data_IF_033393231068
#
_entry.id   IF_033393231068
#
_cell.length_a   1.000
_cell.length_b   1.000
_cell.length_c   1.000
_cell.angle_alpha   90.00
_cell.angle_beta   90.00
_cell.angle_gamma   90.00
#
_symmetry.space_group_name_H-M   'P 1'
#
loop_
_entity.id
_entity.type
_entity.pdbx_description
1 polymer ?
#
# COMPACT_ATOMS: atom_id res chain seq x y z
N UNK A 1 -13.37 7.57 8.72
CA UNK A 1 -13.95 6.82 9.39
C UNK A 1 -14.24 6.67 10.42
N UNK A 2 -15.20 5.91 10.68
CA UNK A 2 -15.50 5.88 12.42
C UNK A 2 -15.20 4.21 12.84
N UNK A 3 -14.71 4.52 13.85
CA UNK A 3 -14.32 3.02 14.77
C UNK A 3 -15.98 2.68 15.45
N UNK A 4 -16.18 1.13 14.96
CA UNK A 4 -17.93 1.00 15.15
C UNK A 4 -17.32 0.04 16.29
N UNK A 5 -16.51 -0.99 15.87
CA UNK A 5 -16.42 -2.35 17.23
C UNK A 5 -14.93 -2.52 17.33
N UNK A 6 -14.37 -3.06 18.48
CA UNK A 6 -13.30 -3.00 19.24
C UNK A 6 -12.82 -4.26 19.47
N UNK A 7 -12.68 -6.12 19.33
CA UNK A 7 -13.09 -6.81 19.82
C UNK A 7 -11.95 -7.63 20.15
N UNK A 8 -11.57 -8.38 21.61
CA UNK A 8 -10.78 -9.23 22.65
C UNK A 8 -10.76 -10.59 21.95
N UNK A 9 -9.91 -11.00 21.06
CA UNK A 9 -9.79 -12.31 20.19
C UNK A 9 -8.74 -13.10 20.63
N UNK A 10 -8.52 -12.62 21.64
CA UNK A 10 -7.61 -14.04 22.50
C UNK A 10 -7.67 -15.20 22.80
N UNK A 11 -8.85 -15.20 23.05
CA UNK A 11 -10.00 -16.74 23.67
C UNK A 11 -10.25 -17.07 22.15
N UNK A 12 -10.51 -16.45 21.20
CA UNK A 12 -11.12 -16.66 20.14
C UNK A 12 -10.98 -18.13 19.25
N UNK A 13 -11.27 -18.79 18.75
CA UNK A 13 -10.84 -19.68 17.16
C UNK A 13 -10.71 -18.70 16.29
N UNK A 14 -9.68 -19.24 15.41
CA UNK A 14 -9.41 -17.90 14.75
C UNK A 14 -8.85 -19.59 12.80
N UNK A 15 -9.70 -19.87 13.33
CA UNK A 15 -9.79 -20.80 11.78
C UNK A 15 -10.78 -20.40 11.23
N UNK A 16 -11.01 -20.48 9.50
CA UNK A 16 -11.21 -19.70 8.26
C UNK A 16 -13.11 -19.86 8.82
N UNK A 17 -13.36 -20.79 9.40
CA UNK A 17 -15.37 -21.06 10.05
C UNK A 17 -15.56 -20.31 11.08
N UNK A 18 -14.61 -19.96 12.06
CA UNK A 18 -15.27 -19.21 13.39
C UNK A 18 -15.09 -17.83 12.77
N UNK A 19 -14.24 -17.44 12.09
CA UNK A 19 -13.89 -16.14 11.31
C UNK A 19 -14.90 -15.65 10.72
N UNK A 20 -15.34 -16.44 9.39
CA UNK A 20 -16.85 -16.15 8.91
C UNK A 20 -17.96 -16.14 9.86
N UNK A 21 -18.18 -16.92 10.80
CA UNK A 21 -19.16 -16.49 12.06
C UNK A 21 -18.79 -15.68 12.60
N UNK A 22 -17.96 -14.59 12.89
CA UNK A 22 -17.62 -13.57 13.57
C UNK A 22 -18.13 -12.67 12.78
N UNK A 23 -17.63 -13.00 11.25
CA UNK A 23 -17.60 -11.66 10.13
C UNK A 23 -19.36 -11.16 9.90
N UNK A 24 -19.89 -12.74 10.01
CA UNK A 24 -21.38 -12.32 9.59
C UNK A 24 -22.09 -11.58 11.01
N UNK A 25 -21.67 -11.96 12.21
CA UNK A 25 -22.32 -11.34 13.67
C UNK A 25 -21.88 -9.90 13.24
N UNK A 26 -20.74 -9.53 13.05
CA UNK A 26 -20.58 -8.38 13.07
C UNK A 26 -21.44 -7.28 11.94
N UNK A 27 -21.61 -7.93 10.45
CA UNK A 27 -22.63 -7.08 9.85
C UNK A 27 -23.38 -7.52 10.21
N UNK A 28 -24.32 -8.57 10.87
CA UNK A 28 -25.71 -8.27 11.11
C UNK A 28 -25.81 -7.06 12.06
N UNK A 29 -25.38 -7.06 13.41
CA UNK A 29 -25.12 -6.18 13.87
C UNK A 29 -24.90 -5.00 13.98
N UNK A 30 -23.93 -4.54 12.78
CA UNK A 30 -24.30 -3.36 12.35
C UNK A 30 -25.48 -2.62 11.37
N UNK A 31 -25.64 -3.56 10.92
CA UNK A 31 -26.91 -3.55 10.08
C UNK A 31 -28.30 -3.07 10.62
N UNK A 32 -28.36 -3.90 11.70
CA UNK A 32 -29.65 -4.34 12.51
C UNK A 32 -29.55 -2.47 13.26
N UNK A 33 -28.36 -2.50 13.94
CA UNK A 33 -27.70 -1.12 14.95
C UNK A 33 -28.08 -0.11 14.18
N UNK A 34 -27.75 0.34 13.27
CA UNK A 34 -27.14 1.44 12.50
C UNK A 34 -28.83 1.42 11.03
N UNK A 35 -28.96 0.78 11.01
CA UNK A 35 -30.60 0.69 9.84
C UNK A 35 -29.57 1.08 8.23
N UNK A 36 -28.46 0.43 8.08
CA UNK A 36 -27.69 0.48 7.08
C UNK A 36 -27.40 -0.90 6.04
N UNK A 37 -26.43 -0.64 5.07
CA UNK A 37 -26.34 -1.97 3.89
C UNK A 37 -24.84 -1.75 4.13
N UNK A 38 -24.30 -2.88 4.67
CA UNK A 38 -22.56 -3.15 4.36
C UNK A 38 -23.19 -3.62 2.85
N UNK A 39 -22.59 -3.31 2.20
CA UNK A 39 -22.26 -3.12 0.56
C UNK A 39 -20.22 -4.15 0.25
N UNK A 40 -19.79 -4.20 1.28
CA UNK A 40 -18.28 -3.94 1.40
C UNK A 40 -17.31 -4.54 2.64
N UNK A 41 -16.79 -5.41 2.79
CA UNK A 41 -15.89 -5.77 3.90
C UNK A 41 -14.50 -6.54 3.27
N UNK A 42 -13.65 -5.85 4.36
CA UNK A 42 -12.23 -6.09 3.99
C UNK A 42 -11.38 -7.15 5.23
N UNK A 43 -10.60 -7.51 4.60
CA UNK A 43 -9.52 -8.08 6.33
C UNK A 43 -8.09 -7.87 5.31
N UNK A 44 -7.01 -8.46 6.38
CA UNK A 44 -5.63 -8.84 5.48
C UNK A 44 -5.98 -10.63 5.53
N UNK A 45 -4.57 -10.81 4.52
CA UNK A 45 -4.66 -11.94 4.17
C UNK A 45 -4.14 -13.04 4.95
N UNK A 46 -4.03 -12.80 5.95
CA UNK A 46 -3.76 -14.08 6.66
C UNK A 46 -4.67 -15.29 6.78
N UNK A 47 -3.82 -16.36 7.50
CA UNK A 47 -4.88 -17.58 6.57
C UNK A 47 -5.98 -17.42 7.11
N UNK A 48 -6.71 -17.37 8.43
CA UNK A 48 -7.40 -17.19 8.71
C UNK A 48 -8.48 -16.25 8.53
N UNK A 49 -8.32 -15.27 7.92
CA UNK A 49 -9.42 -14.14 7.68
C UNK A 49 -9.82 -14.50 6.07
N UNK A 50 -8.38 -14.70 5.37
CA UNK A 50 -8.70 -15.37 3.80
C UNK A 50 -9.64 -16.55 3.89
N UNK A 51 -9.21 -17.48 4.45
CA UNK A 51 -10.87 -18.35 4.33
C UNK A 51 -11.78 -17.91 5.07
N UNK A 52 -11.81 -17.14 6.26
CA UNK A 52 -13.51 -16.93 6.61
C UNK A 52 -13.98 -16.03 5.20
N UNK A 53 -13.35 -14.93 4.78
CA UNK A 53 -13.98 -13.92 3.79
C UNK A 53 -14.29 -15.00 2.95
N UNK A 54 -13.41 -15.72 2.54
CA UNK A 54 -13.68 -17.25 1.12
C UNK A 54 -15.18 -17.51 1.27
N UNK A 55 -15.14 -18.11 2.29
CA UNK A 55 -16.44 -18.80 3.26
C UNK A 55 -17.66 -17.35 3.34
N UNK A 56 -17.57 -16.47 3.91
CA UNK A 56 -18.46 -15.23 3.69
C UNK A 56 -18.73 -14.98 2.20
N UNK A 57 -17.90 -15.10 1.25
CA UNK A 57 -18.32 -15.01 -0.12
C UNK A 57 -19.82 -15.82 -0.89
N UNK A 58 -19.27 -16.65 0.40
CA UNK A 58 -20.47 -17.92 -0.61
C UNK A 58 -21.54 -17.70 0.06
N UNK A 59 -22.09 -17.52 1.12
CA UNK A 59 -22.74 -17.54 2.17
C UNK A 59 -23.19 -15.70 1.76
N UNK A 60 -23.30 -14.38 1.34
CA UNK A 60 -23.18 -13.63 0.91
C UNK A 60 -22.67 -12.76 -0.21
N UNK A 61 -23.17 -13.57 -1.02
CA UNK A 61 -22.61 -13.17 -2.71
C UNK A 61 -22.89 -11.72 -2.69
N UNK A 62 -23.72 -11.27 -2.49
CA UNK A 62 -23.60 -9.52 -2.65
C UNK A 62 -22.80 -8.45 -1.88
N UNK A 63 -22.22 -8.87 -1.34
CA UNK A 63 -20.70 -8.33 -0.23
C UNK A 63 -19.83 -8.23 -1.56
N UNK A 64 -19.08 -7.22 -1.77
CA UNK A 64 -17.73 -7.16 -2.59
C UNK A 64 -16.60 -6.94 -1.30
N UNK A 65 -15.79 -8.14 -1.60
CA UNK A 65 -15.06 -8.73 -0.43
C UNK A 65 -13.43 -8.97 -1.10
N UNK A 66 -12.73 -7.74 -1.70
CA UNK A 66 -11.54 -7.61 -1.43
C UNK A 66 -10.55 -8.11 -0.57
N UNK A 67 -9.31 -8.51 -0.64
CA UNK A 67 -8.33 -8.59 0.25
C UNK A 67 -7.35 -7.13 0.62
N UNK A 68 -6.71 -6.79 2.04
CA UNK A 68 -6.27 -5.47 1.95
C UNK A 68 -4.87 -5.47 0.75
N UNK A 69 -5.36 -4.60 0.14
CA UNK A 69 -4.46 -4.02 -0.71
C UNK A 69 -2.89 -3.73 -0.15
N UNK A 70 -2.98 -2.93 0.26
CA UNK A 70 -1.58 -2.88 1.38
C UNK A 70 -0.83 -4.21 1.72
N UNK A 71 -1.45 -4.96 1.60
CA UNK A 71 -1.20 -6.22 2.45
C UNK A 71 -0.48 -7.21 1.31
N UNK A 72 -1.21 -6.97 -0.28
CA UNK A 72 -0.67 -8.03 -1.17
C UNK A 72 -0.04 -7.22 -1.34
N UNK A 73 0.75 -5.40 -1.91
CA UNK A 73 1.74 -5.14 -1.85
C UNK A 73 2.93 -5.73 -1.33
N UNK A 74 2.76 -5.60 0.23
CA UNK A 74 4.12 -6.35 0.75
C UNK A 74 4.01 -7.73 0.98
N UNK A 75 2.94 -8.17 0.28
CA UNK A 75 3.19 -9.71 0.02
C UNK A 75 4.32 -10.37 -1.49
N UNK A 76 3.99 -9.11 -2.31
CA UNK A 76 5.14 -9.11 -3.44
C UNK A 76 6.15 -9.04 -3.23
N UNK A 77 6.47 -8.21 -2.44
CA UNK A 77 7.81 -7.48 -2.34
C UNK A 77 8.55 -9.02 -1.31
N UNK A 78 7.93 -10.01 -0.62
CA UNK A 78 8.16 -11.09 -0.39
C UNK A 78 8.86 -12.22 -1.42
N UNK A 79 7.35 -12.09 -2.76
CA UNK A 79 7.84 -12.79 -3.92
C UNK A 79 8.93 -12.55 -4.52
N UNK A 80 8.98 -11.27 -4.74
CA UNK A 80 10.73 -10.88 -4.91
C UNK A 80 11.81 -11.33 -4.78
N UNK A 81 11.74 -11.62 -3.54
CA UNK A 81 12.97 -12.32 -2.61
C UNK A 81 12.87 -13.49 -3.18
N UNK A 82 11.82 -14.35 -3.07
CA UNK A 82 11.96 -15.44 -3.30
C UNK A 82 12.17 -16.13 -4.62
N UNK A 83 11.95 -15.07 -6.26
CA UNK A 83 11.83 -15.92 -7.23
C UNK A 83 13.60 -15.48 -7.48
N UNK A 84 14.13 -14.04 -7.06
CA UNK A 84 15.65 -13.62 -7.37
C UNK A 84 16.23 -13.70 -6.34
N UNK A 85 16.56 -15.03 -6.42
CA UNK A 85 18.37 -15.40 -5.58
C UNK A 85 19.19 -13.72 -5.22
N UNK A 86 19.35 -13.47 -6.14
CA UNK A 86 20.09 -12.01 -6.29
C UNK A 86 20.02 -11.09 -5.57
N UNK A 87 18.83 -10.64 -5.63
CA UNK A 87 18.28 -9.38 -4.65
C UNK A 87 17.60 -10.04 -3.04
N UNK A 88 17.43 -11.13 -2.76
CA UNK A 88 17.76 -11.83 -1.75
C UNK A 88 19.22 -12.01 -0.85
N UNK A 89 19.95 -11.78 -2.02
CA UNK A 89 21.81 -12.23 -1.37
C UNK A 89 22.13 -10.84 -0.85
N UNK A 90 21.62 -9.93 -1.88
CA UNK A 90 22.14 -8.30 -1.67
C UNK A 90 21.00 -7.97 -0.36
N UNK A 91 19.91 -8.04 -0.34
CA UNK A 91 19.47 -7.97 0.64
C UNK A 91 19.32 -8.15 1.86
N UNK A 92 20.35 -9.70 2.15
CA UNK A 92 20.84 -10.06 3.21
C UNK A 92 22.07 -9.30 3.70
N UNK A 93 22.87 -9.57 2.89
CA UNK A 93 24.15 -8.43 2.88
C UNK A 93 24.25 -6.64 3.30
N UNK A 94 22.68 -6.49 3.24
CA UNK A 94 22.35 -4.62 3.35
C UNK A 94 21.95 -5.36 4.59
N UNK A 95 21.16 -6.28 5.34
CA UNK A 95 20.48 -6.14 6.55
C UNK A 95 21.92 -6.73 7.59
N UNK A 96 22.50 -7.63 7.34
CA UNK A 96 23.33 -7.52 8.15
C UNK A 96 24.41 -6.46 8.34
N UNK A 97 25.00 -6.05 7.28
CA UNK A 97 25.83 -4.30 7.68
C UNK A 97 25.19 -3.40 8.53
N UNK A 98 23.87 -3.27 8.30
CA UNK A 98 22.53 -2.39 8.90
C UNK A 98 22.85 -2.79 10.38
N UNK A 99 22.46 -4.18 10.51
CA UNK A 99 22.70 -4.97 11.91
C UNK A 99 23.94 -4.83 12.64
N UNK A 100 25.00 -5.11 11.83
CA UNK A 100 26.54 -4.92 12.57
C UNK A 100 26.57 -3.52 12.47
N UNK A 101 26.00 -2.73 12.31
CA UNK A 101 26.45 -1.07 12.40
C UNK A 101 25.26 -0.69 13.60
N UNK A 102 24.56 -1.29 14.25
CA UNK A 102 23.78 -0.66 14.80
C UNK A 102 24.08 -1.48 16.37
N UNK A 103 24.31 -2.39 16.22
CA UNK A 103 25.25 -3.25 17.76
C UNK A 103 25.94 -2.94 17.92
N UNK A 104 27.25 -2.35 17.32
CA UNK A 104 28.88 -1.75 17.62
C UNK A 104 29.01 -0.38 17.56
N UNK A 105 28.25 -0.01 19.18
CA UNK A 105 28.25 1.55 19.47
C UNK A 105 29.30 2.43 18.92
N UNK A 106 30.45 1.94 19.39
CA UNK A 106 32.03 2.55 19.19
C UNK A 106 32.42 2.72 17.32
N UNK A 107 32.27 1.43 17.16
CA UNK A 107 32.41 1.61 15.27
C UNK A 107 31.46 2.79 14.63
N UNK A 108 30.28 2.33 15.24
CA UNK A 108 29.12 3.28 14.29
C UNK A 108 29.63 4.84 14.52
N UNK A 109 30.04 5.08 16.03
CA UNK A 109 30.84 6.78 15.91
C UNK A 109 32.07 6.75 14.71
N UNK A 110 32.43 6.15 14.57
CA UNK A 110 33.44 6.54 13.30
C UNK A 110 32.94 6.65 11.54
N UNK A 111 31.74 5.79 12.14
CA UNK A 111 30.92 5.92 10.45
C UNK A 111 30.33 7.42 10.42
N UNK A 112 29.88 7.51 12.07
CA UNK A 112 28.83 9.30 12.20
C UNK A 112 29.57 9.80 12.13
N UNK A 113 31.05 10.21 12.11
CA UNK A 113 32.05 10.81 11.99
C UNK A 113 32.65 11.38 10.72
N UNK A 114 32.40 10.09 9.84
CA UNK A 114 32.89 10.47 8.55
C UNK A 114 31.39 10.79 7.72
N UNK A 115 30.03 10.42 7.97
CA UNK A 115 29.42 10.96 7.35
C UNK A 115 28.83 12.62 7.67
N UNK A 116 29.21 13.02 9.07
CA UNK A 116 29.66 14.16 9.61
C UNK A 116 30.48 15.17 9.03
N UNK A 117 31.73 15.07 8.30
CA UNK A 117 32.68 15.39 8.04
C UNK A 117 32.27 15.51 6.64
N UNK A 118 31.91 14.38 5.53
CA UNK A 118 31.42 14.46 4.35
C UNK A 118 29.78 15.24 4.09
N UNK A 119 29.06 15.20 4.78
CA UNK A 119 27.82 16.26 4.76
C UNK A 119 28.29 17.92 5.28
N UNK A 120 29.08 18.22 6.12
CA UNK A 120 29.67 19.53 5.83
C UNK A 120 30.80 20.04 5.02
N UNK A 121 31.27 19.40 4.46
CA UNK A 121 31.85 19.56 3.26
C UNK A 121 30.96 19.62 2.03
N UNK A 122 30.19 18.88 1.99
CA UNK A 122 29.33 19.18 0.45
C UNK A 122 27.76 20.14 0.63
N UNK A 123 27.60 20.33 1.96
CA UNK A 123 26.17 21.16 2.19
C UNK A 123 26.80 22.08 3.17
N UNK A 124 27.48 22.59 3.95
CA UNK A 124 27.78 23.57 5.18
C UNK A 124 27.15 23.03 6.25
N UNK A 125 26.35 22.25 6.60
CA UNK A 125 25.35 21.65 7.75
C UNK A 125 26.05 19.94 7.88
N UNK A 126 26.47 19.79 9.50
CA UNK A 126 26.35 18.23 9.48
C UNK A 126 25.55 17.51 9.19
N UNK A 127 24.99 16.56 9.40
CA UNK A 127 24.16 15.66 9.10
C UNK A 127 25.01 14.37 9.27
N UNK A 128 23.90 13.34 10.14
CA UNK A 128 23.84 12.19 10.46
C UNK A 128 22.91 11.71 10.47
N UNK A 129 23.00 10.29 9.58
CA UNK A 129 21.44 9.65 9.11
C UNK A 129 21.53 8.30 9.72
N UNK A 130 20.35 8.26 10.56
CA UNK A 130 19.97 6.98 11.29
C UNK A 130 20.19 5.66 10.38
N UNK A 131 20.83 4.75 10.76
CA UNK A 131 20.88 3.39 9.99
C UNK A 131 19.73 2.65 10.70
N UNK A 132 18.41 2.29 9.52
CA UNK A 132 16.98 1.75 9.72
C UNK A 132 17.40 0.41 9.63
N UNK A 133 16.58 -0.03 10.51
CA UNK A 133 16.52 -1.70 9.94
C UNK A 133 15.20 -2.16 9.95
N UNK A 134 15.61 -3.28 8.49
CA UNK A 134 14.64 -3.32 7.73
C UNK A 134 13.84 -4.82 8.82
N UNK A 135 12.08 -4.41 8.79
CA UNK A 135 11.51 -5.28 9.27
C UNK A 135 10.53 -5.67 8.60
N UNK A 136 9.91 -7.05 8.35
CA UNK A 136 8.77 -7.75 7.73
C UNK A 136 7.75 -7.22 7.99
N UNK A 137 7.27 -7.11 9.47
CA UNK A 137 5.88 -6.80 10.28
C UNK A 137 5.77 -5.59 9.81
N UNK A 138 6.53 -4.85 9.54
CA UNK A 138 6.83 -3.29 9.30
C UNK A 138 6.88 -2.74 7.84
N UNK A 139 5.70 -2.71 7.18
CA UNK A 139 4.97 -2.20 5.96
C UNK A 139 6.55 -1.08 5.55
N UNK A 140 7.24 -1.49 4.03
CA UNK A 140 8.32 -0.64 3.63
C UNK A 140 9.43 -0.77 3.84
N UNK A 141 9.38 -0.99 4.91
CA UNK A 141 11.06 -1.12 5.97
C UNK A 141 12.17 -1.32 5.53
N UNK A 142 12.29 -2.39 4.47
CA UNK A 142 13.41 -2.74 3.45
C UNK A 142 14.03 -1.83 2.63
N UNK A 143 12.69 -0.96 1.91
CA UNK A 143 13.17 -0.33 0.90
C UNK A 143 13.70 1.06 1.27
N UNK A 144 13.30 1.63 2.87
CA UNK A 144 13.63 2.47 3.45
C UNK A 144 14.83 2.47 3.93
N UNK A 145 15.13 1.16 4.14
CA UNK A 145 16.35 0.51 5.10
C UNK A 145 17.77 1.00 3.95
N UNK A 146 17.43 0.33 3.06
CA UNK A 146 18.41 0.26 1.57
C UNK A 146 18.17 1.47 1.01
N UNK A 147 17.43 2.27 0.90
CA UNK A 147 17.73 3.58 0.29
C UNK A 147 18.24 4.20 1.11
N UNK A 148 18.52 4.47 2.49
CA UNK A 148 19.03 4.92 3.46
C UNK A 148 21.00 4.44 3.85
N UNK A 149 20.92 3.39 3.55
CA UNK A 149 21.98 2.65 3.22
C UNK A 149 23.08 2.86 2.62
N UNK A 150 22.27 3.15 1.04
CA UNK A 150 22.53 3.42 0.15
C UNK A 150 23.11 5.29 0.09
N UNK A 151 22.43 5.65 0.47
CA UNK A 151 22.86 7.45 0.87
C UNK A 151 23.71 7.80 1.69
N UNK A 152 24.35 6.48 2.41
CA UNK A 152 25.23 6.74 3.55
C UNK A 152 26.62 5.99 2.80
N UNK A 153 26.33 5.64 1.42
CA UNK A 153 27.71 4.62 0.89
C UNK A 153 29.09 5.37 0.95
N UNK A 154 29.28 6.73 0.20
CA UNK A 154 30.30 7.52 0.07
C UNK A 154 31.21 7.63 1.85
N UNK A 155 30.44 7.83 2.65
CA UNK A 155 30.88 7.90 4.14
C UNK A 155 31.46 6.64 4.62
N UNK A 156 30.52 6.17 4.50
CA UNK A 156 30.87 4.54 4.91
C UNK A 156 32.41 4.18 3.97
N UNK A 157 32.52 4.47 2.82
CA UNK A 157 33.66 4.10 2.01
C UNK A 157 35.32 4.87 2.32
N UNK A 158 34.49 5.92 2.74
CA UNK A 158 35.59 6.90 3.21
C UNK A 158 36.51 6.35 4.66
N UNK A 159 35.37 6.25 5.50
CA UNK A 159 35.86 5.33 6.51
C UNK A 159 36.17 4.33 7.02
N UNK A 160 36.24 3.43 5.78
CA UNK A 160 36.85 2.02 5.59
C UNK A 160 38.00 2.26 5.17
N UNK A 161 38.34 3.35 3.95
CA UNK A 161 39.65 3.87 3.44
C UNK A 161 40.16 4.87 4.04
N UNK A 162 39.86 5.34 5.16
CA UNK A 162 40.89 6.03 6.09
C UNK A 162 41.65 5.62 7.47
N UNK A 163 41.01 3.90 7.81
CA UNK A 163 40.19 4.04 9.47
C UNK A 163 39.87 2.57 9.72
N UNK A 164 40.10 1.37 8.65
CA UNK A 164 39.94 0.09 8.84
C UNK A 164 40.17 -0.49 9.97
N UNK A 165 41.64 0.10 10.23
CA UNK A 165 42.67 -0.92 11.25
C UNK A 165 41.85 -0.07 12.58
N UNK A 166 41.59 0.70 12.48
CA UNK A 166 41.07 1.82 14.25
C UNK A 166 39.22 0.89 13.90
N UNK A 167 38.60 0.98 12.51
CA UNK A 167 37.37 0.15 12.81
C UNK A 167 37.39 -1.22 13.71
N UNK A 168 38.76 -2.29 13.32
CA UNK A 168 38.53 -3.66 13.70
C UNK A 168 38.99 -3.40 15.30
N UNK A 169 40.00 -2.56 15.19
CA UNK A 169 40.28 -2.63 16.51
C UNK A 169 39.12 -2.30 17.82
N UNK A 170 38.32 -1.25 17.19
CA UNK A 170 36.85 -0.16 17.67
C UNK A 170 36.02 -1.56 18.45
N UNK A 171 35.85 -2.57 17.10
CA UNK A 171 34.88 -3.61 17.16
C UNK A 171 35.88 -5.02 18.26
N UNK A 172 36.95 -5.09 18.17
CA UNK A 172 37.33 -6.29 18.84
C UNK A 172 37.84 -6.00 20.11
N UNK A 173 38.10 -4.76 20.50
CA UNK A 173 38.05 -3.97 21.97
C UNK A 173 39.46 -5.19 22.64
N UNK A 174 38.70 -5.59 23.79
CA UNK A 174 39.85 -6.25 24.64
C UNK A 174 39.66 -7.66 24.82
N UNK A 175 38.88 -8.24 23.54
CA UNK A 175 38.60 -9.50 23.18
C UNK A 175 39.84 -10.48 22.95
N UNK A 176 40.07 -11.41 23.32
CA UNK A 176 41.23 -12.02 23.36
C UNK A 176 40.50 -13.88 22.49
N UNK A 177 41.73 -14.13 22.52
CA UNK A 177 41.74 -15.69 21.63
C UNK A 177 40.51 -16.03 20.23
N UNK A 178 40.01 -16.88 20.65
CA UNK A 178 38.67 -17.07 19.83
C UNK A 178 37.76 -16.38 19.28
N UNK A 179 37.38 -15.18 20.32
CA UNK A 179 36.41 -14.61 19.92
C UNK A 179 36.79 -13.04 19.53
N UNK A 180 38.14 -12.42 19.69
CA UNK A 180 39.01 -11.85 19.26
C UNK A 180 39.14 -12.17 17.51
N UNK A 181 39.35 -13.31 16.91
CA UNK A 181 39.71 -13.70 15.43
C UNK A 181 38.33 -13.64 15.28
N UNK A 182 36.96 -13.96 15.76
CA UNK A 182 35.86 -14.65 15.23
C UNK A 182 35.17 -12.61 14.97
N UNK A 183 35.96 -11.64 16.23
CA UNK A 183 35.20 -10.26 16.07
C UNK A 183 36.16 -9.62 14.51
N UNK A 184 37.72 -10.04 14.25
CA UNK A 184 38.23 -9.76 13.62
C UNK A 184 37.43 -9.92 11.87
N UNK A 185 37.06 -11.12 12.20
CA UNK A 185 36.63 -11.71 10.63
C UNK A 185 35.24 -11.35 10.52
N UNK A 186 34.81 -11.05 11.08
CA UNK A 186 33.19 -10.24 10.92
C UNK A 186 33.42 -8.86 10.85
N UNK A 187 34.74 -7.80 11.74
CA UNK A 187 34.77 -6.65 11.09
C UNK A 187 35.42 -6.34 9.36
N UNK A 188 35.96 -7.02 9.34
CA UNK A 188 36.76 -7.99 7.94
C UNK A 188 35.79 -8.09 6.72
N UNK A 189 34.59 -9.19 6.85
CA UNK A 189 33.59 -8.69 6.26
C UNK A 189 32.79 -7.60 6.24
N UNK A 190 32.58 -6.87 6.82
CA UNK A 190 31.70 -5.58 6.84
C UNK A 190 32.85 -4.42 6.47
N UNK A 191 33.95 -4.71 6.56
CA UNK A 191 34.71 -3.29 5.64
C UNK A 191 35.01 -3.82 4.32
N UNK A 192 35.12 -5.14 3.84
CA UNK A 192 35.43 -5.46 2.41
C UNK A 192 34.00 -5.48 1.77
N UNK A 193 32.66 -5.71 2.86
CA UNK A 193 31.17 -5.45 1.93
C UNK A 193 31.42 -3.82 1.92
N UNK A 194 31.59 -3.28 2.65
CA UNK A 194 31.67 -1.40 2.33
C UNK A 194 32.46 -0.99 1.30
N UNK A 195 33.56 -1.51 1.11
CA UNK A 195 34.79 -1.26 0.07
C UNK A 195 34.46 -1.71 -1.42
N UNK A 196 33.86 -2.91 -1.35
CA UNK A 196 33.14 -3.31 -2.43
C UNK A 196 34.78 -4.17 -3.38
N UNK A 197 35.13 -4.96 -2.44
CA UNK A 197 36.26 -5.43 -2.29
C UNK A 197 36.29 -6.44 -4.00
N UNK A 198 37.50 -6.57 -4.23
CA UNK A 198 37.74 -7.50 -5.53
C UNK A 198 37.65 -9.07 -5.37
N UNK A 199 37.40 -9.11 -3.98
CA UNK A 199 37.38 -11.26 -4.15
C UNK A 199 35.87 -11.40 -3.99
N UNK A 200 35.05 -10.41 -4.24
CA UNK A 200 33.63 -10.69 -4.03
C UNK A 200 32.97 -10.74 -5.63
N UNK A 201 32.06 -11.94 -5.94
CA UNK A 201 31.49 -12.35 -6.63
C UNK A 201 30.15 -11.10 -7.54
N UNK A 202 30.06 -9.83 -6.69
CA UNK A 202 29.63 -8.87 -7.35
C UNK A 202 29.55 -7.55 -6.68
N UNK A 203 29.75 -6.48 -7.33
CA UNK A 203 29.55 -4.89 -7.04
C UNK A 203 28.34 -5.26 -6.06
N UNK A 204 28.31 -5.04 -4.47
CA UNK A 204 27.24 -4.86 -3.29
C UNK A 204 26.41 -3.48 -3.55
N UNK A 205 27.11 -1.86 -3.68
CA UNK A 205 26.31 -1.13 -4.30
C UNK A 205 25.28 -0.74 -5.40
N UNK A 206 26.16 -1.48 -6.63
CA UNK A 206 25.52 -1.51 -7.58
C UNK A 206 24.32 -2.79 -7.25
N UNK A 207 24.50 -3.73 -7.15
CA UNK A 207 23.48 -4.68 -6.45
C UNK A 207 22.55 -3.78 -5.48
N UNK A 208 22.86 -3.27 -4.46
CA UNK A 208 21.97 -2.81 -3.71
C UNK A 208 21.32 -1.85 -4.95
N UNK A 209 21.31 -0.42 -5.27
CA UNK A 209 21.00 -0.07 -6.13
C UNK A 209 20.07 -0.44 -7.15
N UNK A 210 20.48 -1.40 -7.91
CA UNK A 210 19.53 -2.05 -8.72
C UNK A 210 18.53 -2.88 -7.76
N UNK A 211 18.74 -3.52 -6.44
CA UNK A 211 17.45 -4.00 -5.80
C UNK A 211 16.45 -2.65 -5.10
N UNK A 212 17.22 -1.79 -5.01
CA UNK A 212 16.51 -0.44 -4.46
C UNK A 212 15.18 -0.12 -5.78
N UNK A 213 15.89 -0.15 -7.04
CA UNK A 213 15.08 0.00 -8.15
C UNK A 213 14.35 -0.71 -8.33
N UNK A 214 14.09 -1.88 -7.83
CA UNK A 214 13.19 -2.72 -8.41
C UNK A 214 11.87 -3.10 -7.32
N UNK A 215 12.11 -2.52 -6.05
CA UNK A 215 11.42 -2.70 -5.07
C UNK A 215 11.03 -1.00 -4.51
N UNK A 216 11.36 -0.30 -5.28
CA UNK A 216 10.93 1.19 -5.07
C UNK A 216 9.06 1.86 -5.58
N UNK A 217 8.89 0.93 -6.92
CA UNK A 217 7.25 0.56 -7.34
C UNK A 217 6.22 -0.41 -6.22
N UNK A 218 6.68 -1.09 -6.04
CA UNK A 218 6.06 -2.04 -4.61
C UNK A 218 5.80 -1.21 -3.87
N UNK A 219 7.19 -0.56 -2.97
CA UNK A 219 6.88 0.35 -1.68
C UNK A 219 6.15 1.68 -2.13
N UNK A 220 5.88 2.24 -3.10
CA UNK A 220 5.69 3.13 -3.42
C UNK A 220 3.79 2.86 -3.55
N UNK A 221 3.20 1.49 -3.98
CA UNK A 221 2.26 1.35 -3.97
C UNK A 221 1.40 1.02 -2.66
N UNK A 222 2.52 0.17 -1.86
CA UNK A 222 2.19 -0.17 -0.71
C UNK A 222 2.18 1.03 0.30
N UNK A 223 2.77 2.29 -0.23
CA UNK A 223 2.42 3.59 0.59
C UNK A 223 1.17 4.20 0.48
N UNK A 224 0.63 3.78 -0.47
CA UNK A 224 -0.52 4.78 -1.48
C UNK A 224 -1.94 3.60 -0.65
N UNK A 225 -1.53 2.74 -0.40
CA UNK A 225 -2.59 1.70 -0.31
C UNK A 225 -2.72 1.29 1.46
N UNK A 226 -1.91 2.22 2.24
CA UNK A 226 -1.84 2.41 3.45
C UNK A 226 -2.84 3.56 4.01
N UNK A 227 -3.19 4.12 2.55
CA UNK A 227 -4.24 5.23 3.02
C UNK A 227 -5.54 4.59 3.48
N UNK A 228 -6.33 5.21 4.57
CA UNK A 228 -7.91 5.04 4.66
C UNK A 228 -8.71 5.10 3.54
N UNK A 229 -8.40 6.26 2.38
CA UNK A 229 -8.67 6.61 1.55
C UNK A 229 -8.90 5.94 0.07
N UNK A 230 -7.87 4.67 0.49
CA UNK A 230 -7.26 4.19 -1.40
C UNK A 230 -8.50 3.46 -2.10
N UNK A 231 -8.80 4.35 -3.29
CA UNK A 231 -9.91 3.85 -4.21
C UNK A 231 -9.56 2.30 -5.02
N UNK A 232 -9.94 1.71 -5.80
CA UNK A 232 -10.00 0.64 -6.40
C UNK A 232 -9.37 1.25 -7.73
N UNK A 233 -9.73 2.44 -7.93
CA UNK A 233 -8.69 2.68 -9.30
C UNK A 233 -7.14 2.69 -9.71
N UNK A 234 -7.32 3.58 -8.30
CA UNK A 234 -5.58 3.84 -7.70
C UNK A 234 -4.98 2.53 -7.54
N UNK A 235 -6.03 1.21 -7.01
CA UNK A 235 -4.93 0.09 -6.75
C UNK A 235 -5.06 -0.74 -7.68
N UNK A 236 -5.71 -0.14 -8.84
CA UNK A 236 -5.18 -0.71 -10.56
C UNK A 236 -4.24 -0.37 -11.17
N UNK A 237 -4.44 1.06 -11.15
CA UNK A 237 -3.23 2.02 -11.32
C UNK A 237 -1.96 1.58 -11.05
N UNK A 238 -1.93 1.08 -9.72
CA UNK A 238 -0.75 0.56 -9.26
C UNK A 238 -0.50 -0.89 -9.52
N UNK A 239 -1.26 -1.14 -9.66
CA UNK A 239 -0.85 -2.98 -10.46
C UNK A 239 -0.30 -2.90 -11.69
N UNK A 240 -1.08 -2.46 -12.42
CA UNK A 240 -0.29 -1.81 -13.62
C UNK A 240 0.93 -1.20 -14.22
N UNK A 241 1.17 -0.43 -12.74
CA UNK A 241 2.60 0.50 -12.92
C UNK A 241 3.22 -0.59 -12.53
N UNK A 242 3.47 -1.20 -11.72
CA UNK A 242 3.86 -2.55 -10.90
C UNK A 242 4.25 -3.60 -12.36
N UNK A 243 3.35 -4.19 -13.10
CA UNK A 243 3.29 -4.95 -14.26
C UNK A 243 4.23 -4.37 -15.53
N UNK A 244 3.94 -2.94 -15.81
CA UNK A 244 5.20 -2.64 -16.57
C UNK A 244 6.12 -2.63 -16.23
N UNK A 245 6.62 -2.38 -15.21
CA UNK A 245 8.28 -2.06 -14.65
C UNK A 245 8.83 -3.78 -14.84
N UNK A 246 7.94 -4.68 -14.05
CA UNK A 246 8.62 -5.97 -14.64
C UNK A 246 8.70 -6.74 -15.58
N UNK A 247 7.60 -6.23 -16.60
CA UNK A 247 7.33 -6.41 -17.75
C UNK A 247 9.36 -5.87 -18.57
N UNK A 248 9.36 -4.46 -18.39
CA UNK A 248 10.52 -4.39 -19.58
C UNK A 248 11.70 -4.22 -18.41
N UNK A 249 11.84 -5.24 -17.58
CA UNK A 249 12.75 -5.61 -16.59
C UNK A 249 14.00 -5.85 -17.47
N UNK A 250 15.28 -5.40 -17.24
CA UNK A 250 16.84 -5.88 -17.92
C UNK A 250 17.05 -7.95 -17.36
N UNK A 251 16.40 -8.52 -16.50
CA UNK A 251 16.81 -9.51 -16.09
C UNK A 251 15.71 -10.35 -16.36
N UNK A 252 15.51 -11.18 -17.68
CA UNK A 252 14.34 -11.65 -18.11
C UNK A 252 13.64 -12.85 -16.91
N UNK A 253 14.78 -13.73 -16.38
CA UNK A 253 14.03 -14.24 -15.42
C UNK A 253 13.23 -13.94 -14.32
N UNK A 254 13.70 -13.08 -13.85
CA UNK A 254 13.08 -11.93 -12.67
C UNK A 254 11.66 -11.68 -13.50
N UNK A 255 11.38 -10.99 -14.39
CA UNK A 255 10.27 -10.54 -15.43
C UNK A 255 9.73 -11.25 -15.01
N UNK A 256 9.70 -12.45 -16.03
CA UNK A 256 8.74 -13.73 -15.94
C UNK A 256 8.28 -14.15 -14.53
N UNK A 257 8.68 -14.50 -13.96
CA UNK A 257 7.69 -14.60 -12.63
C UNK A 257 7.63 -13.73 -11.95
N UNK A 258 8.16 -12.71 -12.04
CA UNK A 258 7.33 -11.31 -11.26
C UNK A 258 5.89 -11.04 -11.92
N UNK A 259 5.74 -10.28 -13.13
CA UNK A 259 4.89 -10.76 -13.84
C UNK A 259 3.64 -11.89 -13.83
N UNK A 260 4.33 -13.03 -13.84
CA UNK A 260 3.15 -14.02 -13.58
C UNK A 260 2.99 -13.60 -11.73
N UNK A 261 3.52 -14.13 -10.41
CA UNK A 261 2.89 -13.48 -9.37
C UNK A 261 1.78 -12.09 -9.13
N UNK A 262 2.04 -11.46 -10.43
CA UNK A 262 1.23 -9.95 -10.37
C UNK A 262 -0.25 -10.49 -11.27
N UNK A 263 0.04 -11.47 -12.06
CA UNK A 263 -1.10 -11.93 -12.82
C UNK A 263 -2.08 -12.61 -12.36
N UNK A 264 -1.50 -13.74 -11.13
CA UNK A 264 -1.88 -13.90 -10.03
C UNK A 264 -2.81 -13.60 -9.09
N UNK A 265 -2.29 -12.83 -8.53
CA UNK A 265 -3.12 -11.70 -7.74
C UNK A 265 -4.26 -11.11 -8.27
N UNK A 266 -3.93 -10.32 -9.54
CA UNK A 266 -5.28 -10.14 -10.19
C UNK A 266 -5.85 -11.27 -10.66
N UNK A 267 -6.38 -12.37 -10.93
CA UNK A 267 -6.74 -13.17 -11.11
C UNK A 267 -7.42 -13.83 -10.11
N UNK A 268 -7.07 -13.71 -8.30
CA UNK A 268 -7.38 -13.76 -7.31
C UNK A 268 -8.18 -12.47 -6.72
N UNK A 269 -8.22 -11.55 -7.56
CA UNK A 269 -9.30 -10.38 -6.85
C UNK A 269 -10.36 -10.25 -7.70
N UNK A 270 -11.24 -9.51 -7.01
CA UNK A 270 -12.68 -9.17 -7.83
C UNK A 270 -12.33 -8.33 -8.73
N UNK A 271 -11.61 -8.68 -10.28
CA UNK A 271 -11.86 -7.75 -11.07
C UNK A 271 -12.77 -6.56 -11.24
N UNK A 272 -13.69 -7.11 -11.73
CA UNK A 272 -15.15 -5.68 -11.35
C UNK A 272 -15.22 -4.87 -10.94
N UNK A 273 -14.47 -4.58 -9.46
CA UNK A 273 -14.59 -3.42 -8.71
C UNK A 273 -13.94 -2.46 -9.03
N UNK A 274 -12.33 -3.43 -9.33
CA UNK A 274 -11.39 -2.63 -9.79
C UNK A 274 -11.07 -1.59 -11.29
N UNK A 275 -12.29 -2.47 -12.10
CA UNK A 275 -12.11 -2.01 -13.27
C UNK A 275 -13.54 -0.98 -13.41
N UNK A 276 -14.30 -1.45 -13.11
CA UNK A 276 -15.37 -0.40 -12.90
C UNK A 276 -15.17 0.51 -12.10
N UNK A 277 -14.08 0.93 -11.07
CA UNK A 277 -13.78 2.14 -11.08
C UNK A 277 -13.18 2.77 -11.15
N UNK A 278 -11.70 2.26 -11.73
CA UNK A 278 -11.22 2.87 -13.58
C UNK A 278 -12.23 3.23 -14.48
N UNK A 279 -12.69 2.85 -14.76
CA UNK A 279 -13.64 3.27 -15.86
C UNK A 279 -14.41 4.25 -15.94
N UNK A 280 -15.34 4.09 -14.68
CA UNK A 280 -16.30 5.21 -14.45
C UNK A 280 -15.21 5.98 -13.63
N UNK A 281 -13.86 6.40 -13.41
CA UNK A 281 -13.08 7.52 -13.52
C UNK A 281 -12.72 8.65 -14.29
N UNK A 282 -13.49 9.79 -14.42
CA UNK A 282 -13.90 10.33 -15.70
C UNK A 282 -12.42 10.90 -15.91
N UNK A 283 -11.86 11.47 -14.54
CA UNK A 283 -10.49 12.44 -14.40
C UNK A 283 -9.32 11.34 -14.61
N UNK A 284 -9.39 10.47 -14.82
CA UNK A 284 -8.55 9.24 -14.99
C UNK A 284 -7.92 8.74 -16.82
N UNK A 285 -9.02 9.23 -17.59
CA UNK A 285 -9.06 8.52 -18.89
C UNK A 285 -7.96 9.67 -19.73
N UNK A 286 -7.25 10.26 -19.91
CA UNK A 286 -5.93 10.69 -20.37
C UNK A 286 -5.02 9.65 -19.54
N UNK A 287 -4.65 9.04 -18.75
CA UNK A 287 -3.62 7.95 -18.34
C UNK A 287 -4.32 7.24 -18.43
N UNK A 288 -4.88 6.60 -19.48
CA UNK A 288 -5.74 5.54 -19.97
C UNK A 288 -4.22 5.13 -20.94
N UNK A 289 -4.21 5.97 -21.79
CA UNK A 289 -3.53 6.48 -22.91
C UNK A 289 -2.22 6.19 -22.92
N UNK A 290 -1.85 6.65 -21.91
CA UNK A 290 -0.54 6.51 -20.68
C UNK A 290 0.21 4.94 -20.88
N UNK A 291 -0.61 4.41 -19.80
CA UNK A 291 -0.61 2.80 -19.68
C UNK A 291 -0.73 2.07 -21.16
N UNK A 292 -1.45 2.48 -22.10
CA UNK A 292 -1.60 1.99 -23.70
C UNK A 292 -2.93 1.29 -23.58
N UNK A 293 -3.66 1.66 -23.18
CA UNK A 293 -4.65 1.17 -22.88
C UNK A 293 -6.00 2.68 -23.90
N UNK A 294 -6.28 2.27 -25.02
CA UNK A 294 -6.87 3.00 -26.07
C UNK A 294 -8.68 3.10 -25.16
N UNK A 295 -9.59 4.54 -24.77
CA UNK A 295 -10.47 4.10 -24.24
C UNK A 295 -11.16 3.88 -25.70
N UNK A 296 -11.13 4.25 -26.29
CA UNK A 296 -11.99 3.30 -27.96
C UNK A 296 -12.22 1.99 -28.21
N UNK A 297 -11.29 1.20 -27.41
CA UNK A 297 -10.68 -0.23 -27.86
C UNK A 297 -11.81 -1.06 -26.14
N UNK A 298 -11.82 -0.10 -25.42
CA UNK A 298 -12.29 -1.16 -24.25
C UNK A 298 -13.47 -1.94 -24.27
N UNK A 299 -13.71 -3.30 -24.34
CA UNK A 299 -15.10 -3.84 -24.83
C UNK A 299 -15.63 -4.07 -24.22
N UNK A 300 -17.06 -4.24 -25.35
CA UNK A 300 -18.13 -3.85 -23.94
C UNK A 300 -18.62 -4.87 -22.99
N UNK A 301 -17.54 -5.76 -23.12
CA UNK A 301 -17.35 -6.58 -21.84
C UNK A 301 -17.02 -6.43 -20.39
N UNK A 302 -16.14 -4.95 -21.06
CA UNK A 302 -15.60 -4.40 -19.61
C UNK A 302 -17.10 -3.45 -18.71
N UNK A 303 -17.69 -2.41 -19.75
CA UNK A 303 -18.70 -1.70 -19.40
C UNK A 303 -19.86 -2.90 -18.65
N UNK A 304 -20.22 -4.09 -19.10
CA UNK A 304 -20.86 -4.98 -19.00
C UNK A 304 -20.37 -5.99 -17.63
N UNK A 305 -19.39 -5.70 -17.20
CA UNK A 305 -18.94 -6.36 -15.86
C UNK A 305 -19.27 -5.11 -14.84
N UNK A 306 -19.25 -3.85 -15.21
CA UNK A 306 -19.97 -2.58 -14.48
C UNK A 306 -21.41 -2.98 -14.15
N UNK A 307 -22.11 -3.39 -14.96
CA UNK A 307 -23.67 -3.73 -14.45
C UNK A 307 -23.97 -5.07 -13.77
N UNK A 308 -23.23 -5.34 -14.08
CA UNK A 308 -23.21 -6.85 -13.59
C UNK A 308 -22.42 -7.24 -11.99
N UNK A 309 -21.61 -6.09 -11.51
CA UNK A 309 -21.41 -5.79 -10.33
C UNK A 309 -22.85 -4.83 -9.56
N UNK A 310 -23.07 -4.02 -10.27
CA UNK A 310 -24.47 -3.12 -9.71
C UNK A 310 -25.56 -3.72 -9.71
N UNK A 311 -25.95 -5.21 -10.30
CA UNK A 311 -26.92 -5.95 -9.86
C UNK A 311 -26.42 -6.97 -8.75
N UNK A 312 -25.24 -7.53 -8.85
CA UNK A 312 -24.70 -8.07 -7.57
C UNK A 312 -25.14 -7.34 -6.22
N UNK A 313 -24.56 -5.80 -5.98
CA UNK A 313 -24.53 -5.03 -4.79
C UNK A 313 -25.92 -4.84 -4.38
N UNK A 314 -26.89 -4.87 -5.56
CA UNK A 314 -28.60 -4.51 -5.27
C UNK A 314 -29.04 -5.90 -4.96
N UNK A 315 -28.45 -6.87 -4.94
CA UNK A 315 -29.05 -8.47 -4.26
C UNK A 315 -28.89 -8.36 -2.57
N UNK A 316 -28.78 -7.43 -2.40
CA UNK A 316 -28.27 -7.28 -0.57
C UNK A 316 -30.05 -7.55 -0.53
N UNK A 317 -30.18 -7.82 0.76
CA UNK A 317 -31.13 -8.94 1.19
C UNK A 317 -32.03 -7.43 1.83
N UNK A 318 -31.33 -6.57 2.93
CA UNK A 318 -31.97 -5.47 3.16
C UNK A 318 -32.19 -4.30 2.33
N UNK A 319 -32.30 -4.39 0.84
CA UNK A 319 -32.19 -4.03 -0.46
C UNK A 319 -33.89 -4.21 -0.14
N UNK A 320 -34.90 -2.56 -0.20
CA UNK A 320 -36.16 -1.98 -0.11
C UNK A 320 -36.98 -2.62 -1.59
N UNK A 321 -36.25 -1.93 -2.38
CA UNK A 321 -36.44 -2.24 -3.92
C UNK A 321 -37.10 -3.53 -4.69
N UNK A 322 -38.22 -4.00 -5.42
CA UNK A 322 -39.08 -5.02 -5.90
C UNK A 322 -37.98 -5.63 -6.52
N UNK A 323 -37.99 -6.70 -7.16
CA UNK A 323 -37.14 -6.72 -7.98
C UNK A 323 -37.41 -6.27 -9.65
N UNK A 324 -38.82 -6.29 -9.95
CA UNK A 324 -39.29 -5.21 -10.96
C UNK A 324 -38.43 -3.84 -10.50
N UNK A 325 -38.54 -2.93 -9.79
CA UNK A 325 -37.88 -1.74 -9.40
C UNK A 325 -36.65 -1.50 -9.62
N UNK A 326 -35.41 -3.02 -9.30
CA UNK A 326 -34.20 -3.29 -9.33
C UNK A 326 -33.94 -3.79 -11.03
N UNK A 327 -34.89 -3.82 -11.71
CA UNK A 327 -34.26 -4.32 -12.87
C UNK A 327 -34.57 -3.39 -13.50
N UNK A 328 -35.85 -2.14 -13.50
CA UNK A 328 -35.89 -0.46 -13.93
C UNK A 328 -34.36 -0.05 -13.81
N UNK A 329 -33.99 0.04 -12.28
CA UNK A 329 -32.65 0.75 -12.34
C UNK A 329 -31.39 0.24 -12.68
N UNK A 330 -31.67 -1.29 -13.27
CA UNK A 330 -30.55 -1.81 -13.93
C UNK A 330 -30.58 -1.22 -14.96
N UNK A 331 -31.86 -1.03 -16.26
CA UNK A 331 -31.53 -0.42 -17.25
C UNK A 331 -31.31 0.89 -17.42
N UNK A 332 -32.06 1.49 -16.28
CA UNK A 332 -31.30 3.04 -16.21
C UNK A 332 -29.78 3.08 -16.23
N UNK A 333 -28.57 2.33 -15.45
CA UNK A 333 -27.65 2.06 -15.04
C UNK A 333 -26.79 1.20 -16.77
N UNK A 334 -27.69 0.78 -17.05
CA UNK A 334 -27.13 0.26 -18.48
C UNK A 334 -27.45 1.70 -19.54
N UNK A 335 -28.46 2.34 -19.73
CA UNK A 335 -28.28 3.28 -20.70
C UNK A 335 -27.52 4.52 -20.38
N UNK A 336 -27.65 5.08 -19.16
CA UNK A 336 -26.14 5.82 -18.56
C UNK A 336 -24.81 5.38 -19.12
N UNK A 337 -24.73 3.93 -19.02
CA UNK A 337 -23.82 3.93 -19.88
C UNK A 337 -23.18 3.38 -21.11
N UNK A 338 -24.47 3.77 -22.02
CA UNK A 338 -24.22 3.77 -22.93
C UNK A 338 -24.24 4.99 -23.44
N UNK A 339 -24.68 6.55 -22.78
CA UNK A 339 -24.64 8.14 -23.28
C UNK A 339 -23.52 8.54 -22.22
N UNK A 340 -22.46 7.10 -21.77
CA UNK A 340 -21.11 7.25 -21.42
C UNK A 340 -20.09 7.48 -22.38
N UNK A 341 -20.44 6.02 -22.75
CA UNK A 341 -19.83 5.48 -24.03
C UNK A 341 -19.87 5.87 -25.36
N UNK A 342 -21.18 6.61 -25.81
CA UNK A 342 -21.14 7.74 -26.61
C UNK A 342 -20.41 9.11 -26.62
N UNK A 343 -19.61 9.62 -25.31
CA UNK A 343 -19.83 10.90 -25.01
C UNK A 343 -20.45 12.06 -25.28
N UNK A 344 -22.07 11.34 -24.65
CA UNK A 344 -23.19 12.21 -24.79
C UNK A 344 -24.00 12.56 -23.67
N UNK A 345 -25.08 13.38 -24.45
CA UNK A 345 -25.71 13.78 -22.88
C UNK A 345 -25.02 14.82 -21.54
N UNK A 346 -25.14 14.50 -20.54
CA UNK A 346 -24.08 14.82 -19.50
C UNK A 346 -22.76 14.68 -19.26
N UNK A 347 -22.26 13.54 -19.53
CA UNK A 347 -20.86 13.39 -20.31
C UNK A 347 -20.17 14.15 -21.67
N UNK A 348 -20.84 15.01 -22.43
CA UNK A 348 -20.27 15.94 -23.45
C UNK A 348 -20.45 16.96 -22.36
N UNK A 349 -21.30 17.65 -21.76
CA UNK A 349 -21.40 19.02 -21.13
C UNK A 349 -20.32 18.98 -20.32
N UNK A 350 -19.64 17.48 -19.14
CA UNK A 350 -19.09 17.31 -18.50
C UNK A 350 -17.29 18.36 -19.58
N UNK A 351 -17.17 17.11 -20.04
CA UNK A 351 -16.01 17.12 -20.93
C UNK A 351 -15.50 18.21 -21.60
N UNK A 352 -16.49 19.50 -21.46
CA UNK A 352 -16.55 20.94 -22.49
C UNK A 352 -16.17 21.70 -21.01
N UNK A 353 -16.44 21.72 -19.79
CA UNK A 353 -16.34 21.94 -18.65
C UNK A 353 -15.04 21.74 -17.83
N UNK A 354 -14.68 20.18 -18.26
CA UNK A 354 -13.44 19.50 -17.61
C UNK A 354 -12.69 20.46 -16.65
N UNK A 355 -12.28 21.27 -17.19
CA UNK A 355 -10.64 21.95 -16.85
C UNK A 355 -11.42 22.91 -15.77
N UNK A 356 -12.48 23.86 -16.26
CA UNK A 356 -13.08 24.46 -15.04
C UNK A 356 -13.89 23.65 -13.59
N UNK A 357 -14.35 22.29 -14.05
CA UNK A 357 -14.65 21.88 -12.74
C UNK A 357 -13.47 21.26 -11.99
N UNK A 358 -11.97 20.74 -12.91
CA UNK A 358 -10.61 20.40 -11.98
C UNK A 358 -10.19 21.76 -11.46
N UNK A 359 -10.41 23.27 -11.96
CA UNK A 359 -10.16 24.23 -10.98
C UNK A 359 -10.41 24.38 -10.05
N UNK A 360 -12.16 24.22 -10.09
CA UNK A 360 -12.82 24.57 -9.52
C UNK A 360 -12.90 23.58 -8.32
N UNK A 361 -13.04 22.49 -8.18
CA UNK A 361 -13.61 20.91 -7.46
C UNK A 361 -12.28 20.18 -6.72
N UNK A 362 -11.26 20.69 -7.38
CA UNK A 362 -10.28 19.33 -7.87
C UNK A 362 -9.98 18.04 -8.59
N UNK A 363 -9.38 17.61 -8.52
CA UNK A 363 -9.16 16.27 -9.24
C UNK A 363 -10.03 15.12 -8.42
N UNK A 364 -11.38 15.05 -7.66
CA UNK A 364 -11.91 14.23 -7.10
C UNK A 364 -13.01 13.72 -7.93
N UNK A 365 -13.28 12.44 -7.73
CA UNK A 365 -13.99 11.58 -9.28
C UNK A 365 -15.15 11.71 -8.04
N UNK A 366 -15.49 11.43 -6.98
CA UNK A 366 -16.65 11.32 -5.93
C UNK A 366 -16.90 13.13 -6.31
N UNK A 367 -16.43 13.61 -6.30
CA UNK A 367 -17.02 15.18 -6.59
C UNK A 367 -18.24 15.63 -8.00
N UNK A 368 -17.00 14.99 -8.86
CA UNK A 368 -17.61 14.27 -10.23
C UNK A 368 -19.08 14.07 -10.60
N UNK A 369 -19.00 12.55 -9.93
CA UNK A 369 -20.15 12.32 -10.20
C UNK A 369 -21.89 12.91 -9.39
N UNK A 370 -21.25 13.25 -7.97
CA UNK A 370 -22.09 14.49 -7.46
C UNK A 370 -22.69 14.88 -8.50
N UNK A 371 -21.90 15.93 -9.02
CA UNK A 371 -22.69 16.99 -10.35
C UNK A 371 -23.45 15.86 -11.04
N UNK A 372 -22.64 14.92 -11.85
CA UNK A 372 -23.45 14.37 -12.47
C UNK A 372 -25.13 13.57 -12.37
N UNK A 373 -25.17 13.17 -10.33
CA UNK A 373 -26.13 12.60 -10.20
C UNK A 373 -27.56 13.68 -9.92
N UNK A 374 -27.32 15.40 -10.48
CA UNK A 374 -28.29 16.18 -10.98
C UNK A 374 -29.12 15.98 -11.88
N UNK A 375 -28.48 14.52 -13.44
CA UNK A 375 -28.89 14.98 -13.96
C UNK A 375 -29.92 13.53 -13.73
N UNK A 376 -31.27 13.47 -14.03
CA UNK A 376 -32.02 11.99 -13.88
C UNK A 376 -31.17 10.66 -14.54
N UNK A 377 -30.92 10.97 -16.26
CA UNK A 377 -30.87 10.05 -16.89
C UNK A 377 -29.33 9.40 -16.73
N UNK A 378 -28.55 9.76 -15.99
CA UNK A 378 -27.64 9.29 -15.02
C UNK A 378 -27.49 8.66 -13.65
N UNK A 379 -28.35 9.45 -13.04
CA UNK A 379 -28.52 9.45 -11.62
C UNK A 379 -28.45 8.02 -10.92
N UNK A 380 -28.80 6.85 -11.50
CA UNK A 380 -28.34 5.31 -10.99
C UNK A 380 -26.50 5.41 -10.97
N UNK A 381 -26.47 5.26 -12.49
CA UNK A 381 -25.26 5.26 -12.46
C UNK A 381 -24.19 5.91 -11.79
N UNK A 382 -24.48 7.16 -10.83
CA UNK A 382 -23.92 8.42 -10.59
C UNK A 382 -23.62 7.96 -8.82
N UNK A 383 -24.55 7.52 -8.10
CA UNK A 383 -25.04 6.79 -7.23
C UNK A 383 -24.17 5.55 -7.17
N UNK A 384 -24.48 4.77 -8.51
CA UNK A 384 -23.49 3.50 -8.11
C UNK A 384 -21.69 3.90 -8.23
N UNK A 385 -21.38 4.86 -8.88
CA UNK A 385 -19.89 5.16 -8.94
C UNK A 385 -19.52 6.12 -7.73
N UNK A 386 -20.36 6.89 -6.85
CA UNK A 386 -19.67 7.06 -6.10
C UNK A 386 -19.91 6.34 -4.66
N UNK A 387 -20.42 4.82 -4.73
CA UNK A 387 -20.21 3.97 -3.66
C UNK A 387 -18.97 3.56 -4.09
N UNK A 388 -18.84 2.83 -5.56
CA UNK A 388 -17.55 2.18 -5.74
C UNK A 388 -16.16 2.84 -5.20
N UNK A 389 -16.17 4.21 -5.08
CA UNK A 389 -14.91 5.49 -5.02
C UNK A 389 -15.12 5.67 -3.67
N UNK A 390 -16.28 5.19 -2.64
CA UNK A 390 -16.32 5.43 -1.64
C UNK A 390 -15.53 3.88 -0.70
N UNK A 391 -15.66 2.75 -1.47
CA UNK A 391 -14.64 1.87 -1.20
C UNK A 391 -13.13 2.20 -0.47
N UNK A 392 -13.08 1.42 0.37
CA UNK A 392 -11.49 1.79 1.11
C UNK A 392 -10.70 0.48 0.89
N UNK A 393 -9.88 0.35 0.04
CA UNK A 393 -9.34 -1.40 -0.38
C UNK A 393 -8.09 -1.78 0.63
N UNK A 394 -8.14 -1.15 1.52
CA UNK A 394 -7.00 -1.64 2.37
C UNK A 394 -7.71 -1.16 3.76
N UNK A 395 -7.16 -2.65 5.15
CA UNK A 395 -7.58 -2.71 6.25
C UNK A 395 -6.13 -1.81 6.74
N UNK A 396 -5.77 -1.54 5.96
CA UNK A 396 -4.56 -0.70 7.19
C UNK A 396 -4.98 0.89 7.95
N UNK A 397 -5.70 1.01 8.15
CA UNK A 397 -6.48 1.95 8.71
C UNK A 397 -6.59 1.65 10.00
N UNK A 398 -7.56 0.02 10.12
CA UNK A 398 -7.72 -0.60 11.31
C UNK A 398 -5.98 -0.72 12.22
N UNK A 399 -4.93 -1.29 11.46
CA UNK A 399 -3.58 -1.80 11.82
C UNK A 399 -3.20 -0.45 12.98
N UNK A 400 -3.44 0.83 12.33
CA UNK A 400 -2.95 1.87 12.84
C UNK A 400 -3.63 1.89 14.24
N UNK A 401 -5.05 1.91 14.17
CA UNK A 401 -6.06 1.88 15.70
C UNK A 401 -5.54 0.99 16.47
N UNK A 402 -5.18 -0.02 15.81
CA UNK A 402 -4.79 -1.25 16.38
C UNK A 402 -3.26 -1.14 17.55
N UNK A 403 -2.27 -0.68 16.62
CA UNK A 403 -0.79 -0.17 17.38
C UNK A 403 -1.39 0.84 18.39
N UNK A 404 -1.78 1.99 18.27
CA UNK A 404 -2.01 2.68 19.34
C UNK A 404 -2.80 2.43 20.77
N UNK A 405 -3.53 1.02 20.08
CA UNK A 405 -4.46 0.19 21.22
C UNK A 405 -3.64 -0.38 21.63
N UNK A 406 -2.49 -1.07 21.46
CA UNK A 406 -1.42 -2.01 21.96
C UNK A 406 -0.49 -0.90 22.76
N UNK A 407 0.04 -0.01 22.60
CA UNK A 407 0.82 1.13 23.04
C UNK A 407 -0.03 1.27 24.58
N UNK A 408 -1.22 1.64 24.26
CA UNK A 408 -2.21 2.20 25.42
C UNK A 408 -2.45 0.93 26.53
N UNK A 409 -2.55 -0.49 26.17
CA UNK A 409 -3.00 -1.49 26.22
C UNK A 409 -1.98 -1.59 27.25
N UNK A 410 -0.67 -2.56 26.53
CA UNK A 410 0.36 -3.03 27.11
C UNK A 410 1.62 -1.63 28.01
N UNK A 411 2.24 -1.20 27.16
CA UNK A 411 3.35 -0.21 27.14
C UNK A 411 3.38 1.27 28.02
N UNK A 412 2.07 0.89 29.11
CA UNK A 412 2.30 2.46 29.72
C UNK A 412 1.88 2.06 31.56
N UNK A 413 2.30 2.75 32.56
CA UNK A 413 2.42 2.24 33.74
C UNK A 413 0.53 2.47 33.90
N UNK A 414 -0.29 3.42 33.04
CA UNK A 414 -2.07 3.51 33.28
C UNK A 414 -2.42 3.08 32.36
N UNK A 415 -2.34 1.76 32.11
CA UNK A 415 -3.18 0.48 31.02
C UNK A 415 -4.86 0.48 31.34
N UNK A 416 -5.25 0.74 30.15
CA UNK A 416 -6.91 1.05 29.88
C UNK A 416 -7.35 0.22 30.00
N UNK A 417 -8.72 -0.42 30.29
CA UNK A 417 -9.14 -1.57 30.09
C UNK A 417 -9.79 -1.46 28.98
N UNK A 418 -10.44 -2.94 28.05
CA UNK A 418 -10.94 -3.04 26.51
C UNK A 418 -12.20 -2.15 26.53
N UNK A 419 -12.77 -1.49 27.73
CA UNK A 419 -14.13 -1.08 26.68
C UNK A 419 -14.01 0.64 27.27
N UNK A 420 -12.99 0.90 28.19
CA UNK A 420 -12.55 2.57 27.85
C UNK A 420 -11.95 2.74 26.15
N UNK A 421 -11.05 1.58 26.55
CA UNK A 421 -10.10 1.91 25.19
C UNK A 421 -11.13 2.08 23.52
N UNK A 422 -12.19 1.39 23.68
CA UNK A 422 -13.22 1.33 22.46
C UNK A 422 -14.07 2.53 22.73
N UNK A 423 -14.49 3.16 23.62
CA UNK A 423 -15.03 4.49 23.34
C UNK A 423 -14.42 5.18 23.41
N UNK A 424 -12.94 5.60 24.01
CA UNK A 424 -11.28 6.61 23.21
C UNK A 424 -11.45 6.48 22.06
N UNK A 425 -11.35 5.35 21.08
CA UNK A 425 -11.33 5.12 19.75
C UNK A 425 -12.49 5.17 19.20
N UNK A 426 -13.82 5.42 19.54
CA UNK A 426 -15.09 6.25 18.65
C UNK A 426 -14.89 7.49 18.90
N UNK A 427 -14.94 8.27 20.37
CA UNK A 427 -14.81 9.49 20.38
C UNK A 427 -13.89 10.32 19.90
N UNK A 428 -12.76 9.54 19.78
CA UNK A 428 -11.17 10.13 19.33
C UNK A 428 -11.08 10.03 18.15
N UNK A 429 -11.75 9.03 17.05
CA UNK A 429 -12.17 9.29 15.68
C UNK A 429 -12.97 9.92 15.12
N UNK A 430 -13.89 10.33 15.97
CA UNK A 430 -14.51 11.30 15.85
C UNK A 430 -14.23 13.10 15.68
N UNK A 431 -13.48 13.11 16.82
CA UNK A 431 -13.16 14.34 17.31
C UNK A 431 -11.74 14.68 15.85
N UNK A 432 -11.33 13.81 15.74
CA UNK A 432 -9.99 13.41 14.90
C UNK A 432 -10.66 14.23 12.92
N UNK A 433 -11.75 13.72 13.07
CA UNK A 433 -12.46 13.82 12.11
C UNK A 433 -13.19 15.43 11.64
N UNK A 434 -14.01 15.71 12.68
CA UNK A 434 -14.38 17.15 13.17
C UNK A 434 -12.99 17.83 12.84
N UNK A 435 -11.69 18.16 13.65
CA UNK A 435 -10.43 18.82 13.40
C UNK A 435 -10.14 18.88 12.53
N UNK A 436 -10.28 17.47 11.57
CA UNK A 436 -9.89 17.75 9.84
C UNK A 436 -10.58 18.44 9.39
N UNK A 437 -11.75 18.25 9.25
CA UNK A 437 -12.60 18.77 8.60
C UNK A 437 -12.55 20.72 8.86
N UNK A 438 -12.33 20.94 9.83
CA UNK A 438 -12.48 22.32 10.16
C UNK A 438 -11.05 22.75 9.87
N UNK A 439 -9.54 22.00 9.50
CA UNK A 439 -8.70 22.27 9.11
C UNK A 439 -8.01 22.10 10.63
N UNK A 440 -8.07 22.27 11.61
CA UNK A 440 -7.64 22.13 12.93
C UNK A 440 -6.51 21.26 12.62
N UNK A 441 -6.42 20.02 12.02
CA UNK A 441 -5.59 18.67 12.52
C UNK A 441 -4.61 18.94 10.48
N UNK A 442 -3.80 18.60 10.55
CA UNK A 442 -3.33 18.46 9.06
C UNK A 442 -3.44 17.32 8.85
N UNK A 443 -4.13 17.20 7.21
CA UNK A 443 -4.35 15.84 6.83
C UNK A 443 -2.98 14.85 6.16
N UNK A 444 -2.83 13.92 6.50
CA UNK A 444 -1.95 13.19 6.65
C UNK A 444 -1.80 12.95 4.78
N UNK A 445 -1.06 13.62 4.41
CA UNK A 445 -0.23 13.17 2.86
C UNK A 445 0.52 11.95 2.92
N UNK A 446 0.96 11.26 1.90
CA UNK A 446 1.57 10.30 1.45
C UNK A 446 2.85 10.65 2.15
N UNK A 447 3.87 9.28 2.94
CA UNK A 447 4.96 9.68 2.97
C UNK A 447 6.06 9.59 1.88
N UNK A 448 6.99 10.94 2.23
CA UNK A 448 7.37 11.00 1.05
C UNK A 448 8.76 10.01 1.71
N UNK A 449 8.99 9.04 0.81
CA UNK A 449 10.20 8.21 1.02
C UNK A 449 11.20 7.80 0.08
N UNK A 450 10.79 8.55 -0.91
CA UNK A 450 11.56 8.80 -2.20
C UNK A 450 11.61 9.86 -2.78
N UNK A 451 12.66 9.80 -3.78
CA UNK A 451 13.25 11.31 -4.21
C UNK A 451 12.08 11.93 -5.28
N UNK A 452 11.90 12.83 -5.19
CA UNK A 452 10.23 13.90 -5.97
C UNK A 452 10.88 13.33 -7.73
N UNK A 453 12.00 13.20 -7.79
CA UNK A 453 12.43 13.36 -9.30
C UNK A 453 11.94 11.45 -9.85
N UNK A 454 11.99 10.90 -8.64
CA UNK A 454 11.84 9.32 -9.03
C UNK A 454 10.40 9.04 -8.88
N UNK A 455 9.64 9.69 -7.65
CA UNK A 455 7.93 10.14 -8.13
C UNK A 455 7.33 10.34 -9.46
N UNK A 456 7.80 10.95 -9.99
CA UNK A 456 7.52 11.43 -11.67
C UNK A 456 7.66 10.46 -12.56
N UNK A 457 8.87 9.64 -12.55
CA UNK A 457 9.21 8.66 -13.35
C UNK A 457 8.29 7.19 -13.17
N UNK A 458 8.08 7.12 -11.47
CA UNK A 458 7.39 6.16 -11.07
C UNK A 458 5.68 6.00 -11.62
N UNK A 459 5.25 7.27 -11.16
CA UNK A 459 4.01 7.65 -11.56
C UNK A 459 3.47 8.31 -12.95
N UNK A 460 4.47 8.88 -13.63
CA UNK A 460 4.99 8.95 -14.83
C UNK A 460 4.95 7.32 -15.71
N UNK A 461 4.01 6.86 -15.51
CA UNK A 461 4.07 5.91 -16.57
C UNK A 461 4.04 6.83 -17.67
N UNK A 462 4.92 6.07 -18.55
CA UNK A 462 5.20 6.37 -20.17
C UNK A 462 4.24 7.15 -20.74
#
# INVERSE_FOLDING_TARGET
>A
SYTVELLEVTALNKDGAAQCAEFERMIDDLETKYGCMVLYFVTDADGGSKKGRIELGKKRPYLILPSCWAHQFQLQLGDYFKVYKFGALVAEDATFLIGWLNNHGKVRKIFDSAQKEVSEARSGQAVIFAYVVANLTRWGTHVVAFIRLHDVRDPLQLAVLKSRPAIIAAQVGAAKSTEKKKLEDEANRACDLIADSHDRPYSFWQGLEAVIGDLEPICLATNITQKDSVRPDQVLLNIAGIYLHFTDHPEPELSVEMVKWIEKRWKDCDQPVFLSALILNLLEEPRWVEIGVNPDTIPMKSFHASVLLYRRMNLHPNNVDSPEIRKEKEKEVTNAVYLYLSTSGPFKDFESERQNFEATMGKDPIAVWNALAASPEVKELALFAINLFKIGVSSAGCKRVFSDTKYRQSSRRNRLGLAKLKKLHKVGSDIRMENQKAGLVKSRHTRNTHKNQQFEKLLGVP
#
